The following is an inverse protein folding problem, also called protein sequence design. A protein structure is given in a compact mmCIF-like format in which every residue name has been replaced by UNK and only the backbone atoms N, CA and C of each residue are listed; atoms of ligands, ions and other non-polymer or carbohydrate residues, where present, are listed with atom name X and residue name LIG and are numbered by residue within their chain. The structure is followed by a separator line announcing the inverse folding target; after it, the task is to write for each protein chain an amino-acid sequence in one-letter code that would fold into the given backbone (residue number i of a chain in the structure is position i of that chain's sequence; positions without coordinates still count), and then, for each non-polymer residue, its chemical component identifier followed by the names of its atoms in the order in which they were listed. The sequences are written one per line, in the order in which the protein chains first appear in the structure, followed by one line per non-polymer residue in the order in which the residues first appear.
data_IF_973678403724
#
_entry.id   IF_973678403724
#
_cell.length_a   1.000
_cell.length_b   1.000
_cell.length_c   1.000
_cell.angle_alpha   90.00
_cell.angle_beta   90.00
_cell.angle_gamma   90.00
#
_symmetry.space_group_name_H-M   'P 1'
#
loop_
_entity.id
_entity.type
_entity.pdbx_description
1 polymer ?
#
# COMPACT_ATOMS: atom_id res chain seq x y z
N UNK A 1 -26.08 4.38 12.71
CA UNK A 1 -25.05 3.85 11.77
C UNK A 1 -23.81 4.90 11.38
N UNK A 2 -22.53 4.13 11.54
CA UNK A 2 -21.17 5.46 11.82
C UNK A 2 -20.99 5.41 10.25
N UNK A 3 -20.61 6.74 9.66
CA UNK A 3 -20.68 6.38 8.31
C UNK A 3 -19.07 5.37 8.07
N UNK A 4 -18.49 4.97 6.94
CA UNK A 4 -18.02 4.32 6.60
C UNK A 4 -16.12 5.19 6.62
N UNK A 5 -15.64 4.94 7.18
CA UNK A 5 -14.52 5.98 7.35
C UNK A 5 -14.24 5.97 5.97
N UNK A 6 -13.79 6.67 5.36
CA UNK A 6 -13.14 6.79 3.83
C UNK A 6 -11.64 7.19 3.59
N UNK A 7 -10.84 6.01 4.13
CA UNK A 7 -9.74 5.76 4.15
C UNK A 7 -9.25 6.23 2.46
N UNK A 8 -9.64 7.61 2.33
CA UNK A 8 -8.98 7.81 0.86
C UNK A 8 -8.01 8.76 1.05
N UNK A 9 -6.59 8.39 1.54
CA UNK A 9 -5.39 8.88 2.04
C UNK A 9 -4.32 8.71 0.48
N UNK A 10 -3.62 9.78 0.46
CA UNK A 10 -2.76 9.52 -1.22
C UNK A 10 -1.79 7.86 -1.08
N UNK A 11 -1.80 7.31 0.46
CA UNK A 11 -1.15 6.41 0.56
C UNK A 11 -1.78 5.23 -0.14
N UNK A 12 -2.40 5.22 -1.41
CA UNK A 12 -2.97 4.05 -2.25
C UNK A 12 -2.51 4.09 -3.52
N UNK A 13 -1.88 5.39 -4.12
CA UNK A 13 -1.30 5.61 -4.94
C UNK A 13 -0.44 4.36 -5.51
N UNK A 14 0.68 3.85 -4.65
CA UNK A 14 1.29 2.63 -4.85
C UNK A 14 0.59 1.57 -5.45
N UNK A 15 -0.47 1.29 -4.91
CA UNK A 15 -1.31 0.16 -5.14
C UNK A 15 -2.07 0.24 -6.21
N UNK A 16 -2.80 1.37 -6.71
CA UNK A 16 -3.45 1.82 -7.91
C UNK A 16 -2.50 1.65 -9.19
N UNK A 17 -0.72 2.70 -8.84
CA UNK A 17 -0.08 2.40 -9.91
C UNK A 17 0.74 1.14 -10.23
N UNK A 18 0.43 0.41 -9.22
CA UNK A 18 0.86 -0.92 -9.66
C UNK A 18 -0.02 -1.99 -10.22
N UNK A 19 -1.32 -1.66 -9.80
CA UNK A 19 -2.24 -2.28 -10.80
C UNK A 19 -2.78 -1.48 -12.10
N UNK A 20 -2.39 -0.39 -12.51
CA UNK A 20 -2.31 0.04 -13.83
C UNK A 20 -1.53 -1.08 -14.32
N UNK A 21 0.36 -0.86 -13.97
CA UNK A 21 0.88 -1.14 -14.37
C UNK A 21 1.48 -2.74 -14.89
N UNK A 22 0.16 -3.54 -13.91
CA UNK A 22 -0.03 -4.87 -14.26
C UNK A 22 -1.29 -5.14 -15.29
N UNK A 23 -2.22 -4.15 -15.82
CA UNK A 23 -2.69 -4.42 -16.61
C UNK A 23 -2.09 -3.79 -18.12
N UNK A 24 -1.34 -2.82 -17.53
CA UNK A 24 -0.88 -2.41 -19.10
C UNK A 24 0.38 -3.45 -19.75
N UNK A 25 1.04 -3.99 -18.65
CA UNK A 25 2.33 -4.83 -18.90
C UNK A 25 1.47 -6.57 -19.17
N UNK A 26 0.22 -6.67 -19.08
CA UNK A 26 -0.22 -8.24 -18.92
C UNK A 26 0.13 -9.06 -17.61
N UNK A 27 0.57 -8.34 -16.88
CA UNK A 27 1.14 -9.34 -15.39
C UNK A 27 0.02 -9.68 -14.48
N UNK A 28 0.42 -10.89 -13.77
CA UNK A 28 -0.77 -10.81 -12.41
C UNK A 28 0.22 -10.12 -11.11
N UNK A 29 -1.20 -10.09 -10.57
CA UNK A 29 -0.70 -9.20 -9.04
C UNK A 29 -0.34 -10.80 -8.42
N UNK A 30 0.63 -10.46 -7.10
CA UNK A 30 0.05 -11.25 -6.08
C UNK A 30 -0.61 -11.24 -5.29
N UNK A 31 -1.93 -11.73 -4.79
CA UNK A 31 -2.97 -11.00 -4.10
C UNK A 31 -2.15 -11.55 -2.13
N UNK A 32 -1.12 -12.04 -2.27
CA UNK A 32 -0.69 -12.79 -0.99
C UNK A 32 0.43 -11.00 -0.65
N UNK A 33 0.43 -10.03 -1.44
CA UNK A 33 1.04 -8.67 -1.36
C UNK A 33 0.69 -7.70 -0.91
N UNK A 34 0.50 -6.95 -0.01
CA UNK A 34 0.19 -5.73 0.15
C UNK A 34 1.09 -4.52 0.12
N UNK A 35 0.64 -3.30 -0.47
CA UNK A 35 1.95 -2.20 -1.04
C UNK A 35 1.05 -0.72 -0.21
N UNK A 36 1.41 0.06 0.43
CA UNK A 36 1.31 1.17 0.55
C UNK A 36 2.33 2.04 0.18
N UNK A 37 2.02 3.55 -0.37
CA UNK A 37 2.91 4.85 -0.61
C UNK A 37 1.70 5.88 -1.30
N UNK A 38 2.59 6.96 -0.77
CA UNK A 38 1.89 7.81 -2.45
C UNK A 38 2.98 7.81 -3.65
N UNK A 39 2.61 7.92 -4.52
CA UNK A 39 3.42 7.82 -5.61
C UNK A 39 3.98 9.57 -5.87
N UNK A 40 5.00 10.14 -5.68
CA UNK A 40 5.27 11.28 -6.51
C UNK A 40 5.27 11.56 -7.45
N UNK A 41 5.53 13.03 -7.80
CA UNK A 41 5.23 13.47 -9.16
C UNK A 41 6.80 12.96 -9.65
N UNK A 42 7.43 12.40 -9.36
CA UNK A 42 9.32 12.12 -9.46
C UNK A 42 9.34 10.73 -9.48
N UNK A 43 8.42 10.05 -9.52
CA UNK A 43 8.25 8.57 -9.65
C UNK A 43 8.57 7.73 -8.12
N UNK A 44 8.84 8.36 -7.71
CA UNK A 44 9.50 7.71 -5.94
C UNK A 44 7.56 7.17 -5.26
N UNK A 45 8.08 6.27 -4.73
CA UNK A 45 7.20 5.83 -3.59
C UNK A 45 7.42 6.65 -1.94
N UNK A 46 6.59 8.00 -1.88
CA UNK A 46 6.22 8.36 -0.77
C UNK A 46 6.68 8.02 0.75
N UNK A 47 6.23 8.96 1.67
CA UNK A 47 6.19 8.47 3.15
C UNK A 47 4.86 8.38 3.29
N UNK A 48 4.57 7.12 4.13
CA UNK A 48 2.86 7.36 4.45
C UNK A 48 2.93 7.08 6.33
N UNK A 49 2.12 7.20 6.98
CA UNK A 49 1.48 7.27 8.07
C UNK A 49 1.04 6.08 8.57
N UNK A 50 0.96 5.78 10.07
CA UNK A 50 0.00 4.53 10.35
C UNK A 50 0.46 3.00 10.32
N UNK A 51 1.87 2.81 9.75
CA UNK A 51 2.59 1.67 8.86
C UNK A 51 2.35 0.61 10.50
N UNK A 52 2.30 1.07 11.82
CA UNK A 52 1.97 -0.21 12.63
C UNK A 52 0.60 -0.58 12.21
N UNK A 53 -0.56 0.24 12.26
CA UNK A 53 -1.96 -0.20 12.17
C UNK A 53 -2.41 -0.75 11.10
N UNK A 54 -1.64 -0.40 9.44
CA UNK A 54 -1.73 -0.83 8.55
C UNK A 54 -0.91 -2.07 8.52
N UNK A 55 -0.36 -2.25 9.00
CA UNK A 55 0.89 -3.82 9.07
C UNK A 55 -0.35 -4.73 9.76
N UNK A 56 -0.98 -4.37 10.56
CA UNK A 56 -2.14 -5.13 11.59
C UNK A 56 -3.11 -5.30 10.60
N UNK A 57 -3.55 -4.34 9.98
CA UNK A 57 -4.55 -4.56 8.56
C UNK A 57 -4.29 -5.56 7.70
N UNK A 58 -3.01 -5.34 7.51
CA UNK A 58 -2.77 -6.05 5.79
C UNK A 58 -2.74 -7.95 6.78
N UNK A 59 -1.91 -7.76 7.99
CA UNK A 59 -1.92 -9.20 8.63
C UNK A 59 -3.89 -9.41 8.96
N UNK A 60 -4.28 -9.18 9.13
CA UNK A 60 -5.93 -9.44 9.30
C UNK A 60 -6.55 -10.09 7.96
N UNK A 61 -6.14 -9.24 6.84
CA UNK A 61 -6.72 -9.91 5.38
C UNK A 61 -5.41 -10.87 4.97
N UNK A 62 -5.06 -11.10 5.92
CA UNK A 62 -3.30 -12.58 5.48
C UNK A 62 -3.14 -12.38 4.65
N UNK A 63 -2.58 -11.16 4.59
CA UNK A 63 -1.40 -11.04 3.50
C UNK A 63 0.21 -11.27 4.06
N UNK A 64 0.98 -12.11 3.62
CA UNK A 64 2.14 -12.54 3.58
C UNK A 64 3.31 -11.46 3.60
N UNK A 65 3.36 -10.58 2.85
CA UNK A 65 4.40 -9.48 2.73
C UNK A 65 3.57 -8.32 2.40
N UNK A 66 3.80 -7.27 3.40
CA UNK A 66 3.61 -5.78 3.17
C UNK A 66 4.97 -4.97 2.31
N UNK A 67 4.79 -4.79 1.83
CA UNK A 67 5.35 -3.20 0.91
C UNK A 67 5.68 -2.00 1.60
N UNK A 68 6.50 -1.20 2.01
CA UNK A 68 6.53 0.17 2.43
C UNK A 68 7.47 1.14 1.56
N UNK A 69 7.06 2.52 1.71
CA UNK A 69 8.74 3.15 1.75
C UNK A 69 9.83 3.13 1.86
N UNK A 70 11.27 2.90 0.94
CA UNK A 70 12.21 3.09 1.74
C UNK A 70 12.41 4.03 2.16
N UNK A 71 13.60 3.39 3.36
CA UNK A 71 14.10 4.32 4.26
C UNK A 71 12.88 4.19 5.69
N UNK A 72 11.33 3.74 5.27
CA UNK A 72 11.14 4.08 6.85
C UNK A 72 11.23 1.96 7.51
N UNK A 73 11.16 1.92 8.65
CA UNK A 73 11.86 0.91 9.31
C UNK A 73 10.84 0.87 10.29
N UNK A 74 10.22 -0.80 10.14
CA UNK A 74 8.73 -0.95 11.31
C UNK A 74 9.77 -1.34 12.62
N UNK A 75 10.20 -0.84 14.05
CA UNK A 75 11.00 -1.45 14.68
C UNK A 75 9.63 -2.08 15.61
N UNK A 76 10.10 -3.17 16.31
CA UNK A 76 9.00 -4.16 16.76
C UNK A 76 9.22 -3.12 18.29
#
# INVERSE_FOLDING_TARGET
MPAPRLVGGPSAGAALTTALLALFSNATINESVVITGMIMPDTLVGPVGGIPEKLEAAASVGAKLMIIPAGREVRR
#
